data_IF_714400411489
#
_entry.id   IF_714400411489
#
_cell.length_a   1.000
_cell.length_b   1.000
_cell.length_c   1.000
_cell.angle_alpha   90.00
_cell.angle_beta   90.00
_cell.angle_gamma   90.00
#
_symmetry.space_group_name_H-M   'P 1'
#
loop_
_entity.id
_entity.type
_entity.pdbx_description
1 polymer ?
#
# COMPACT_ATOMS: atom_id res chain seq x y z
N UNK A 1 -19.26 -21.20 11.07
CA UNK A 1 -19.00 -21.26 9.71
C UNK A 1 -17.69 -20.78 9.53
N UNK A 2 -16.66 -21.27 9.29
CA UNK A 2 -15.67 -21.31 8.77
C UNK A 2 -15.35 -20.54 7.35
N UNK A 3 -15.96 -19.52 7.42
CA UNK A 3 -14.72 -18.49 6.29
C UNK A 3 -13.62 -18.66 5.86
N UNK A 4 -13.94 -19.77 4.91
CA UNK A 4 -12.10 -20.53 4.64
C UNK A 4 -11.69 -18.99 4.06
N UNK A 5 -10.38 -17.50 4.96
CA UNK A 5 -10.24 -16.92 4.39
C UNK A 5 -9.52 -17.25 3.52
N UNK A 6 -10.28 -16.83 1.90
CA UNK A 6 -9.40 -17.07 0.30
C UNK A 6 -8.61 -15.81 0.95
N UNK A 7 -6.94 -16.40 0.74
CA UNK A 7 -6.35 -15.71 0.49
C UNK A 7 -6.16 -14.22 -0.40
N UNK A 8 -6.58 -13.06 -0.49
CA UNK A 8 -6.97 -11.92 -1.31
C UNK A 8 -5.25 -12.10 -2.24
N UNK A 9 -5.37 -11.59 -3.82
CA UNK A 9 -4.29 -11.03 -4.33
C UNK A 9 -3.77 -10.09 -4.25
N UNK A 10 -4.57 -9.26 -3.74
CA UNK A 10 -4.08 -7.64 -3.43
C UNK A 10 -4.79 -7.58 -1.88
N UNK A 11 -3.78 -6.55 -1.56
CA UNK A 11 -4.03 -6.06 0.22
C UNK A 11 -3.57 -4.60 0.17
N UNK A 12 -4.20 -4.14 0.84
CA UNK A 12 -4.51 -2.45 1.03
C UNK A 12 -4.06 -2.37 2.64
N UNK A 13 -3.07 -1.72 3.34
CA UNK A 13 -2.90 -1.01 4.18
C UNK A 13 -2.93 0.66 4.39
N UNK A 14 -3.29 0.93 5.36
CA UNK A 14 -2.95 2.65 5.45
C UNK A 14 -1.97 2.77 7.03
N UNK A 15 -1.21 3.37 6.88
CA UNK A 15 -0.62 3.63 8.45
C UNK A 15 -0.93 5.42 8.50
N UNK A 16 -0.67 5.69 9.27
CA UNK A 16 -0.26 7.00 9.84
C UNK A 16 0.53 7.73 10.46
N UNK A 17 1.81 8.72 10.74
CA UNK A 17 2.16 8.27 11.83
C UNK A 17 1.70 9.52 13.07
N UNK A 18 1.66 8.68 13.97
CA UNK A 18 0.66 9.14 15.63
C UNK A 18 1.72 10.43 15.52
N UNK A 19 2.65 10.55 15.28
CA UNK A 19 3.73 11.58 15.92
C UNK A 19 2.56 13.07 15.69
N UNK A 20 2.58 12.79 14.48
CA UNK A 20 1.51 14.15 14.03
C UNK A 20 0.16 14.45 15.10
N UNK A 21 -0.09 13.95 15.77
CA UNK A 21 -1.26 13.71 17.40
C UNK A 21 -2.54 14.05 16.59
N UNK A 22 -2.61 13.06 15.33
CA UNK A 22 -3.85 13.22 14.45
C UNK A 22 -4.87 12.05 14.84
N UNK A 23 -5.77 12.08 14.79
CA UNK A 23 -7.28 10.59 14.97
C UNK A 23 -7.04 10.14 13.89
N UNK A 24 -7.27 9.09 13.14
CA UNK A 24 -7.56 7.65 12.57
C UNK A 24 -8.29 8.61 11.95
N UNK A 25 -8.57 8.70 10.68
CA UNK A 25 -9.59 9.29 9.29
C UNK A 25 -10.17 8.07 9.06
N UNK A 26 -11.22 7.14 9.52
CA UNK A 26 -11.87 5.79 10.20
C UNK A 26 -12.33 6.03 8.64
N UNK A 27 -13.25 7.44 7.96
CA UNK A 27 -14.31 6.85 6.30
C UNK A 27 -12.98 6.63 5.74
N UNK A 28 -11.73 7.16 5.95
CA UNK A 28 -10.44 7.07 4.51
C UNK A 28 -10.77 5.63 4.76
N UNK A 29 -10.27 4.71 6.13
CA UNK A 29 -9.91 3.39 6.01
C UNK A 29 -11.25 2.15 5.60
N UNK A 30 -12.06 2.85 6.09
CA UNK A 30 -13.76 2.31 5.19
C UNK A 30 -13.85 2.40 3.79
N UNK A 31 -13.41 3.66 3.04
CA UNK A 31 -13.51 3.51 1.83
C UNK A 31 -12.05 2.58 1.32
N UNK A 32 -11.01 2.18 2.07
CA UNK A 32 -9.93 2.04 1.34
C UNK A 32 -10.14 0.83 1.07
N UNK A 33 -10.62 -0.33 2.78
CA UNK A 33 -11.33 -1.39 2.36
C UNK A 33 -12.35 -1.47 1.27
N UNK A 34 -12.98 -0.96 1.17
CA UNK A 34 -14.71 -1.00 0.30
C UNK A 34 -13.87 -0.86 -1.10
N UNK A 35 -13.22 -0.35 -1.54
CA UNK A 35 -12.14 -0.52 -2.92
C UNK A 35 -11.45 -1.52 -2.91
N UNK A 36 -10.70 -2.32 -2.03
CA UNK A 36 -10.03 -3.15 -1.75
C UNK A 36 -10.62 -4.18 -2.18
N UNK A 37 -11.55 -4.65 -1.66
CA UNK A 37 -12.93 -5.67 -2.10
C UNK A 37 -13.50 -5.34 -3.29
N UNK A 38 -13.95 -4.35 -3.79
CA UNK A 38 -14.52 -4.24 -5.20
C UNK A 38 -13.10 -4.74 -6.49
N UNK A 39 -12.10 -4.19 -6.03
CA UNK A 39 -10.80 -4.70 -7.15
C UNK A 39 -10.62 -5.81 -6.87
N UNK A 40 -10.79 -6.48 -5.68
CA UNK A 40 -10.45 -7.70 -5.52
C UNK A 40 -11.53 -8.93 -6.12
N UNK A 41 -12.67 -8.73 -6.53
CA UNK A 41 -14.03 -9.04 -6.73
C UNK A 41 -13.61 -8.95 -8.17
N UNK A 42 -13.13 -8.10 -9.00
CA UNK A 42 -12.92 -7.38 -10.28
C UNK A 42 -12.49 -8.58 -11.21
N UNK A 43 -13.21 -9.34 -12.44
CA UNK A 43 -12.29 -10.05 -13.03
C UNK A 43 -10.91 -9.37 -14.01
N UNK A 44 -11.69 -8.21 -14.26
CA UNK A 44 -10.23 -7.66 -15.06
C UNK A 44 -9.06 -7.16 -14.36
N UNK A 45 -9.10 -6.83 -13.44
CA UNK A 45 -8.39 -6.39 -12.69
C UNK A 45 -7.55 -7.37 -11.93
N UNK A 46 -8.20 -8.67 -11.71
CA UNK A 46 -7.25 -10.11 -11.62
C UNK A 46 -6.56 -10.49 -12.95
N UNK A 47 -7.24 -10.64 -14.02
CA UNK A 47 -6.28 -10.76 -15.27
C UNK A 47 -5.21 -9.70 -15.52
N UNK A 48 -5.56 -8.14 -14.75
CA UNK A 48 -4.60 -7.41 -15.06
C UNK A 48 -2.88 -7.81 -14.47
N UNK A 49 -3.34 -8.19 -13.02
CA UNK A 49 -2.34 -8.68 -11.98
C UNK A 49 -1.63 -9.51 -12.72
N UNK A 50 -1.91 -11.10 -13.66
CA UNK A 50 -2.18 -11.96 -13.88
C UNK A 50 -0.45 -12.32 -14.68
N UNK A 51 0.15 -11.37 -15.02
CA UNK A 51 1.28 -10.90 -16.13
C UNK A 51 2.43 -11.14 -15.09
N UNK A 52 1.81 -10.17 -14.02
CA UNK A 52 2.95 -9.96 -12.98
C UNK A 52 3.80 -11.57 -12.08
N UNK A 53 3.15 -12.58 -12.75
CA UNK A 53 3.87 -13.81 -12.04
C UNK A 53 3.84 -13.96 -10.75
N UNK A 54 3.15 -13.41 -9.97
CA UNK A 54 3.14 -13.15 -8.37
C UNK A 54 1.87 -13.45 -7.69
N UNK A 55 1.84 -14.06 -6.37
CA UNK A 55 1.08 -14.14 -5.69
C UNK A 55 -0.18 -13.32 -5.21
N UNK A 56 0.67 -12.29 -4.68
CA UNK A 56 0.24 -11.51 -3.92
C UNK A 56 1.16 -9.51 -4.74
N UNK A 57 -0.20 -8.48 -4.39
CA UNK A 57 0.30 -7.52 -4.78
C UNK A 57 -0.55 -7.15 -3.46
N UNK A 58 0.42 -6.12 -2.73
CA UNK A 58 0.43 -5.71 -1.28
C UNK A 58 0.71 -3.60 -1.39
N UNK A 59 -0.08 -2.93 -1.01
CA UNK A 59 -0.38 -1.21 -1.06
C UNK A 59 -0.43 -0.98 0.41
N UNK A 60 0.33 -0.09 0.55
CA UNK A 60 0.99 0.83 1.86
C UNK A 60 0.96 2.11 1.13
N UNK A 61 -0.69 2.69 2.25
CA UNK A 61 -0.88 3.92 1.69
C UNK A 61 -0.49 4.56 3.18
N UNK A 62 0.78 5.56 3.24
CA UNK A 62 1.35 5.87 4.58
C UNK A 62 1.27 7.44 4.41
N UNK A 63 1.18 8.11 5.45
CA UNK A 63 0.83 9.65 5.50
C UNK A 63 1.95 9.71 6.83
N UNK A 64 2.71 10.66 5.96
CA UNK A 64 3.70 11.12 6.92
C UNK A 64 4.24 12.73 6.25
N UNK A 65 5.09 13.41 7.06
CA UNK A 65 5.30 14.94 6.39
C UNK A 65 6.42 14.88 5.31
N UNK A 66 6.61 13.99 4.68
CA UNK A 66 7.61 13.85 3.83
C UNK A 66 6.66 12.97 2.46
N UNK A 67 6.71 13.46 1.58
CA UNK A 67 6.03 12.83 0.23
C UNK A 67 7.22 12.06 -0.14
N UNK A 68 6.73 10.69 -0.71
CA UNK A 68 7.92 10.12 -1.11
C UNK A 68 6.91 8.46 -1.89
N UNK A 69 7.90 7.81 -2.19
CA UNK A 69 7.01 6.67 -3.02
C UNK A 69 8.57 5.57 -2.81
N UNK A 70 7.68 4.09 -2.34
CA UNK A 70 8.82 3.13 -2.35
C UNK A 70 8.03 1.95 -2.68
N UNK A 71 9.20 0.86 -3.77
CA UNK A 71 8.45 -0.34 -3.83
C UNK A 71 9.29 -1.58 -3.56
N UNK A 72 8.78 -3.09 -3.19
CA UNK A 72 9.81 -4.24 -3.16
C UNK A 72 9.27 -5.19 -3.96
N UNK A 73 10.04 -5.99 -4.67
CA UNK A 73 9.81 -6.86 -5.62
C UNK A 73 10.52 -7.96 -5.13
N UNK A 74 9.46 -9.19 -4.46
CA UNK A 74 10.07 -10.59 -4.65
C UNK A 74 9.50 -11.31 -5.50
N UNK A 75 10.22 -13.03 -5.14
CA UNK A 75 9.48 -13.87 -6.36
C UNK A 75 7.97 -14.26 -5.72
N UNK A 76 7.32 -13.84 -5.18
CA UNK A 76 6.07 -14.27 -4.38
C UNK A 76 5.28 -12.97 -4.51
N UNK A 77 6.03 -11.93 -3.56
CA UNK A 77 5.02 -10.29 -3.32
C UNK A 77 5.55 -9.22 -4.55
N UNK A 78 4.69 -8.52 -4.66
CA UNK A 78 5.13 -7.15 -5.03
C UNK A 78 4.59 -6.33 -3.64
N UNK A 79 5.52 -5.65 -3.21
CA UNK A 79 4.82 -4.12 -2.38
C UNK A 79 4.94 -3.18 -2.79
N UNK A 80 3.96 -1.89 -2.94
CA UNK A 80 4.01 -1.21 -2.73
C UNK A 80 3.95 0.30 -1.74
N UNK A 81 5.00 1.04 -1.48
CA UNK A 81 4.25 1.80 -0.66
C UNK A 81 3.98 3.27 -1.29
N UNK A 82 3.03 3.92 -1.43
CA UNK A 82 2.78 5.29 -1.32
C UNK A 82 2.70 6.80 -0.66
N UNK A 83 3.51 7.41 -0.15
CA UNK A 83 3.19 8.21 1.19
C UNK A 83 2.21 9.63 0.13
N UNK A 84 1.17 9.49 1.01
CA UNK A 84 0.20 10.63 0.69
C UNK A 84 0.13 11.85 1.83
N UNK A 85 -0.22 12.64 0.91
CA UNK A 85 -0.24 14.42 1.87
C UNK A 85 -1.41 14.08 2.95
N UNK A 86 -0.74 13.98 4.11
CA UNK A 86 -2.15 13.94 5.48
C UNK A 86 -2.69 15.03 5.54
N UNK A 87 -2.09 16.78 5.16
CA UNK A 87 -3.24 18.03 5.11
C UNK A 87 -4.27 17.47 4.67
N UNK A 88 -4.46 17.11 3.55
CA UNK A 88 -5.83 16.77 2.99
C UNK A 88 -7.19 16.19 3.74
N UNK A 89 -6.22 15.76 4.79
CA UNK A 89 -7.40 14.69 5.09
C UNK A 89 -8.39 15.17 6.40
N UNK A 90 -7.54 16.19 6.83
CA UNK A 90 -7.65 17.45 8.18
C UNK A 90 -8.57 17.96 7.41
N UNK A 91 -10.06 17.71 8.68
CA UNK A 91 -11.26 18.45 8.06
C UNK A 91 -11.84 18.30 6.59
N UNK A 92 -11.50 16.89 6.06
CA UNK A 92 -12.42 16.81 4.75
C UNK A 92 -13.67 15.77 5.20
N UNK A 93 -14.48 16.13 4.52
CA UNK A 93 -16.25 15.48 4.30
C UNK A 93 -15.74 14.13 4.40
N UNK A 94 -16.47 13.28 4.47
CA UNK A 94 -16.55 12.02 3.94
C UNK A 94 -16.33 11.50 2.76
N UNK A 95 -17.44 12.27 1.48
CA UNK A 95 -17.53 11.99 0.49
C UNK A 95 -16.12 12.63 -0.64
N UNK A 96 -15.37 13.27 0.29
CA UNK A 96 -13.97 13.74 -0.04
C UNK A 96 -13.13 12.77 0.46
N UNK A 97 -13.30 11.96 1.06
CA UNK A 97 -12.40 11.03 1.43
C UNK A 97 -12.38 9.62 0.42
N UNK A 98 -13.56 9.14 0.03
CA UNK A 98 -13.75 8.58 -1.33
C UNK A 98 -12.69 8.05 -2.30
N UNK A 99 -13.19 10.25 -2.74
CA UNK A 99 -12.31 10.41 -3.86
C UNK A 99 -10.67 10.54 -3.50
N UNK A 100 -10.02 11.32 -2.42
CA UNK A 100 -8.93 10.62 -1.92
C UNK A 100 -7.89 9.14 -1.96
N UNK A 101 -8.84 8.54 -1.49
CA UNK A 101 -8.55 6.76 -1.73
C UNK A 101 -8.20 6.73 -2.78
N UNK A 102 -9.35 6.58 -4.11
CA UNK A 102 -9.55 6.37 -5.17
C UNK A 102 -7.83 7.00 -6.16
N UNK A 103 -7.69 8.12 -5.40
CA UNK A 103 -6.93 8.74 -6.13
C UNK A 103 -5.30 8.05 -6.05
N UNK A 104 -4.75 8.06 -4.52
CA UNK A 104 -4.23 7.71 -3.63
C UNK A 104 -3.65 6.00 -4.36
N UNK A 105 -4.32 5.16 -3.64
CA UNK A 105 -4.56 3.80 -4.69
C UNK A 105 -4.49 3.97 -5.69
N UNK A 106 -4.57 4.60 -6.37
CA UNK A 106 -4.47 4.45 -8.08
C UNK A 106 -3.11 5.00 -8.55
N UNK A 107 -2.88 5.93 -7.70
CA UNK A 107 -1.25 6.51 -8.04
C UNK A 107 -0.11 4.80 -7.29
N UNK A 108 -1.04 4.42 -6.15
CA UNK A 108 0.15 3.66 -5.70
C UNK A 108 -0.05 1.86 -7.01
N UNK A 109 -0.92 1.91 -7.54
CA UNK A 109 -1.42 1.12 -8.55
C UNK A 109 -0.83 1.14 -9.71
N UNK A 110 -0.48 2.59 -10.11
CA UNK A 110 -0.03 2.90 -11.28
C UNK A 110 1.67 2.80 -11.09
N UNK A 111 2.09 2.57 -9.72
CA UNK A 111 3.78 2.41 -9.50
C UNK A 111 3.78 1.34 -10.08
N UNK A 112 3.03 0.22 -9.61
CA UNK A 112 2.54 -0.81 -9.44
C UNK A 112 2.95 -1.51 -10.94
N UNK A 113 2.21 -0.92 -11.57
CA UNK A 113 1.62 -1.10 -13.32
C UNK A 113 3.39 -0.29 -13.61
N UNK A 114 3.58 -0.08 -13.73
CA UNK A 114 4.89 0.67 -14.21
C UNK A 114 6.11 0.15 -13.76
N UNK A 115 6.04 0.03 -12.65
CA UNK A 115 7.83 -1.22 -12.03
C UNK A 115 7.48 -2.95 -12.66
N UNK A 116 6.17 -2.90 -12.37
CA UNK A 116 5.74 -4.41 -12.87
C UNK A 116 5.53 -4.59 -14.41
N UNK A 117 5.56 -3.75 -15.15
CA UNK A 117 5.21 -3.78 -16.77
C UNK A 117 3.94 -4.19 -17.56
N UNK A 118 3.00 -3.93 -16.14
CA UNK A 118 1.27 -4.73 -16.54
C UNK A 118 0.63 -3.87 -17.45
N UNK A 119 1.28 -2.91 -18.27
CA UNK A 119 0.48 -1.96 -19.29
C UNK A 119 -0.42 -1.48 -18.33
N UNK A 120 -1.85 -0.45 -19.28
CA UNK A 120 -2.71 0.36 -18.90
C UNK A 120 -3.30 -0.05 -17.32
N UNK A 121 -4.17 0.54 -16.45
CA UNK A 121 -4.45 0.34 -15.44
C UNK A 121 -6.21 0.03 -15.81
N UNK A 122 -6.88 -0.76 -15.20
CA UNK A 122 -8.43 -1.18 -15.36
C UNK A 122 -8.86 0.16 -15.05
N UNK A 123 -10.26 0.44 -15.13
CA UNK A 123 -10.99 1.84 -14.15
C UNK A 123 -11.03 1.21 -12.91
N UNK A 124 -10.73 1.90 -11.53
CA UNK A 124 -11.23 1.87 -10.55
C UNK A 124 -12.86 2.08 -10.44
N UNK A 125 -13.14 1.15 -9.57
CA UNK A 125 -14.68 1.18 -8.98
C UNK A 125 -14.84 1.84 -8.70
N UNK A 126 -16.07 2.52 -8.68
CA UNK A 126 -16.59 4.15 -7.58
C UNK A 126 -16.56 3.46 -6.31
N UNK A 127 -15.74 4.08 -4.73
CA UNK A 127 -16.58 3.79 -3.90
C UNK A 127 -17.52 4.17 -3.56
N UNK A 128 -18.27 2.75 -2.36
CA UNK A 128 -19.79 3.04 -2.14
C UNK A 128 -19.90 4.21 -1.49
N UNK A 129 -21.20 5.11 -1.61
CA UNK A 129 -21.32 6.08 -0.76
C UNK A 129 -21.97 5.63 0.84
N UNK A 130 -22.48 4.29 0.87
CA UNK A 130 -22.39 3.66 2.23
C UNK A 130 -21.46 2.73 2.94
N UNK A 131 -20.51 3.26 3.65
CA UNK A 131 -19.38 2.93 4.13
C UNK A 131 -19.85 1.97 5.94
N UNK A 132 -21.10 2.05 5.82
CA UNK A 132 -20.97 1.71 7.21
C UNK A 132 -20.51 0.27 7.88
N UNK A 133 -20.66 -0.68 6.21
CA UNK A 133 -20.57 -2.16 6.18
C UNK A 133 -19.27 -2.55 6.88
N UNK A 134 -18.58 -1.20 6.58
CA UNK A 134 -16.87 -1.53 6.82
C UNK A 134 -16.21 -0.70 8.21
N UNK A 135 -17.11 -0.38 8.79
CA UNK A 135 -17.34 0.40 10.01
C UNK A 135 -16.37 -0.66 10.87
N UNK A 136 -15.91 -0.62 11.60
CA UNK A 136 -14.85 -1.73 12.70
C UNK A 136 -14.70 -1.43 13.80
N UNK A 137 -15.38 -2.30 14.67
CA UNK A 137 -15.50 -2.06 15.78
C UNK A 137 -14.01 -1.09 16.63
N UNK A 138 -13.02 -1.74 16.03
CA UNK A 138 -12.01 -1.95 16.68
C UNK A 138 -10.76 -0.59 15.98
N UNK A 139 -11.18 0.45 15.04
CA UNK A 139 -10.84 1.44 14.25
C UNK A 139 -10.88 2.54 15.51
N UNK A 140 -11.88 2.27 16.50
CA UNK A 140 -11.58 3.00 17.57
C UNK A 140 -10.78 2.68 19.08
N UNK A 141 -10.21 1.33 18.36
CA UNK A 141 -9.62 0.77 20.18
C UNK A 141 -8.19 0.95 19.38
N UNK A 142 -7.29 1.48 19.79
CA UNK A 142 -5.81 1.67 20.07
C UNK A 142 -5.23 1.62 18.66
N UNK A 143 -4.55 2.62 18.02
CA UNK A 143 -3.65 2.44 16.68
C UNK A 143 -2.59 1.18 17.00
N UNK A 144 -2.85 0.40 15.93
CA UNK A 144 -2.33 -0.72 15.62
C UNK A 144 -1.30 0.06 14.42
N UNK A 145 0.01 -0.04 14.53
CA UNK A 145 1.12 0.27 13.92
C UNK A 145 1.35 -0.85 13.23
N UNK A 146 0.85 -0.95 12.18
CA UNK A 146 1.28 -1.86 11.60
C UNK A 146 2.05 -1.13 10.09
N UNK A 147 3.65 -1.71 10.57
CA UNK A 147 4.74 -1.24 9.70
C UNK A 147 4.81 -2.30 9.07
N UNK A 148 4.21 -2.64 8.27
CA UNK A 148 4.71 -4.00 7.47
C UNK A 148 5.92 -4.17 6.78
N UNK A 149 6.19 -3.11 6.14
CA UNK A 149 7.32 -2.69 5.20
C UNK A 149 8.37 -2.34 6.42
N UNK A 150 8.44 -1.46 7.81
CA UNK A 150 9.16 -1.63 8.46
C UNK A 150 9.83 -3.19 9.13
N UNK A 151 9.17 -4.11 9.23
CA UNK A 151 9.34 -5.15 10.02
C UNK A 151 9.93 -5.91 9.10
N UNK A 152 9.08 -5.55 7.80
CA UNK A 152 10.16 -6.68 6.56
C UNK A 152 11.38 -6.16 6.40
N UNK A 153 11.58 -4.73 5.99
CA UNK A 153 12.89 -4.19 6.12
C UNK A 153 13.94 -4.36 7.58
N UNK A 154 13.77 -4.61 8.58
CA UNK A 154 14.03 -5.10 10.26
C UNK A 154 14.29 -6.42 9.56
N UNK A 155 13.59 -7.32 9.36
CA UNK A 155 14.14 -8.55 9.00
C UNK A 155 15.17 -8.79 7.42
N UNK A 156 14.95 -7.97 6.66
CA UNK A 156 15.80 -8.05 5.77
C UNK A 156 17.16 -7.75 5.72
N UNK A 157 17.16 -6.18 6.87
CA UNK A 157 18.23 -6.15 7.30
C UNK A 157 19.29 -6.90 8.28
N UNK A 158 18.44 -8.10 8.95
CA UNK A 158 19.21 -8.70 9.73
C UNK A 158 19.42 -9.68 8.28
N UNK A 159 18.99 -10.34 7.71
CA UNK A 159 19.85 -11.49 6.90
C UNK A 159 20.53 -11.00 5.86
N UNK A 160 20.92 -9.66 5.52
CA UNK A 160 21.52 -8.89 5.09
C UNK A 160 22.83 -8.78 6.01
N UNK A 161 22.85 -9.07 6.90
CA UNK A 161 23.74 -9.19 7.93
C UNK A 161 24.49 -9.95 8.05
N UNK A 162 23.81 -11.08 8.34
CA UNK A 162 23.84 -12.66 8.08
C UNK A 162 24.42 -13.03 6.21
N UNK A 163 24.71 -12.02 5.94
CA UNK A 163 25.37 -12.84 4.37
C UNK A 163 24.39 -13.13 3.50
N UNK A 164 23.47 -13.19 3.77
CA UNK A 164 22.19 -12.80 2.64
C UNK A 164 22.14 -11.74 1.41
N UNK A 165 22.84 -12.18 -0.14
CA UNK A 165 23.13 -11.85 -0.70
C UNK A 165 21.43 -10.97 -1.25
N UNK A 166 20.53 -12.05 -1.39
CA UNK A 166 19.29 -11.43 -2.13
C UNK A 166 18.53 -10.45 -1.15
N UNK A 167 18.56 -10.91 0.33
CA UNK A 167 17.84 -9.50 0.83
C UNK A 167 18.98 -8.30 0.84
N UNK A 168 20.39 -8.64 0.96
CA UNK A 168 21.03 -7.07 0.62
C UNK A 168 20.40 -5.92 -0.83
N UNK A 169 20.43 -6.90 -1.87
CA UNK A 169 20.28 -6.63 -2.98
C UNK A 169 18.39 -6.06 -3.30
N UNK A 170 18.12 -6.71 -2.59
CA UNK A 170 16.21 -6.01 -2.10
C UNK A 170 16.16 -4.57 -0.86
N UNK A 171 17.01 -4.73 -0.28
CA UNK A 171 17.47 -3.36 0.69
C UNK A 171 18.11 -2.02 -0.17
N UNK A 172 18.89 -2.40 -1.01
CA UNK A 172 19.76 -1.65 -2.01
C UNK A 172 18.35 -0.92 -3.10
N UNK A 173 17.39 -2.08 -3.48
CA UNK A 173 16.08 -1.24 -4.48
C UNK A 173 15.53 -0.63 -3.72
N UNK A 174 15.17 -1.12 -2.47
CA UNK A 174 13.85 0.23 -1.38
C UNK A 174 15.20 1.31 -1.45
N UNK A 175 16.23 1.19 -1.13
CA UNK A 175 16.77 3.04 -0.70
C UNK A 175 17.13 3.51 -1.50
N UNK A 176 17.53 3.29 -3.25
CA UNK A 176 17.38 3.75 -4.26
C UNK A 176 16.22 4.92 -5.05
N UNK A 177 14.99 4.25 -4.64
CA UNK A 177 13.84 5.22 -4.93
C UNK A 177 13.11 6.02 -3.76
N UNK A 178 14.04 6.19 -2.66
CA UNK A 178 13.40 6.85 -1.54
C UNK A 178 14.19 8.29 -1.71
N UNK A 179 14.84 8.62 -2.79
CA UNK A 179 15.23 10.07 -2.91
C UNK A 179 16.12 10.45 -2.34
N UNK A 180 16.78 9.62 -2.05
CA UNK A 180 18.62 9.94 -1.61
C UNK A 180 19.47 9.77 -2.65
N UNK A 181 19.32 10.64 -3.33
CA UNK A 181 20.58 11.19 -4.75
C UNK A 181 22.23 10.19 -4.36
N UNK A 182 22.28 9.40 -4.94
CA UNK A 182 23.82 8.78 -5.04
C UNK A 182 23.77 9.23 -6.43
N UNK A 183 25.32 10.12 -6.06
CA UNK A 183 26.31 9.93 -6.90
C UNK A 183 26.63 8.52 -8.01
N UNK A 184 27.37 8.53 -8.99
CA UNK A 184 27.66 7.92 -9.93
C UNK A 184 28.07 6.26 -9.52
N UNK A 185 27.31 5.52 -9.57
CA UNK A 185 28.15 3.68 -9.44
C UNK A 185 29.46 3.99 -9.63
N UNK A 186 30.51 3.27 -8.67
CA UNK A 186 31.46 2.67 -8.83
C UNK A 186 31.99 1.83 -9.86
N UNK A 187 33.03 1.93 -10.81
CA UNK A 187 33.50 1.19 -11.86
C UNK A 187 33.87 -0.27 -11.48
#
# INVERSE_FOLDING_TARGET
>A
MDTAYTPSWLSTNAAIDMSLGQTHPVPYYCALQALEELIGAAPDWRAWWAPAHRERLEVGLNFYDASGKSFIRTRKYFAVEYRADYDRLAGAEQAAMGRFVTEDLGNALQIAADKGRLGPLPALPAVPTDLSRYEQPWLDADPFVLDPLGELRTHLQNKAAGGDREAAWILDEILDDSGQNKGPAPE
#
